data_IF_015307675167
#
_entry.id   IF_015307675167
#
_cell.length_a   1.000
_cell.length_b   1.000
_cell.length_c   1.000
_cell.angle_alpha   90.00
_cell.angle_beta   90.00
_cell.angle_gamma   90.00
#
_symmetry.space_group_name_H-M   'P 1'
#
loop_
_entity.id
_entity.type
_entity.pdbx_description
1 polymer ?
#
# COMPACT_ATOMS: atom_id res chain seq x y z
N UNK A 1 25.94 -22.34 -5.29
CA UNK A 1 24.78 -23.11 -4.96
C UNK A 1 24.90 -24.79 -4.28
N UNK A 2 24.48 -24.75 -3.13
CA UNK A 2 25.19 -26.42 -2.64
C UNK A 2 24.47 -27.61 -3.28
N UNK A 3 24.15 -26.98 -3.98
CA UNK A 3 23.05 -28.03 -5.10
C UNK A 3 23.97 -28.77 -6.29
N UNK A 4 24.61 -27.61 -6.75
CA UNK A 4 25.68 -28.21 -7.96
C UNK A 4 26.60 -29.13 -7.81
N UNK A 5 27.58 -29.23 -6.62
CA UNK A 5 28.55 -29.79 -6.35
C UNK A 5 29.16 -31.18 -6.74
N UNK A 6 27.68 -31.65 -7.06
CA UNK A 6 27.98 -33.21 -7.81
C UNK A 6 27.38 -33.23 -8.64
N UNK A 7 26.95 -32.58 -9.69
CA UNK A 7 26.90 -32.27 -11.07
C UNK A 7 27.81 -32.41 -12.13
N UNK A 8 28.15 -33.08 -12.93
CA UNK A 8 28.68 -32.58 -14.48
C UNK A 8 28.20 -31.09 -14.70
N UNK A 9 29.13 -30.39 -15.21
CA UNK A 9 28.84 -28.95 -16.56
C UNK A 9 29.74 -29.22 -17.40
N UNK A 10 30.35 -29.90 -17.86
CA UNK A 10 30.91 -30.43 -19.24
C UNK A 10 30.42 -29.83 -20.17
N UNK A 11 28.82 -30.01 -20.30
CA UNK A 11 28.34 -29.61 -21.36
C UNK A 11 27.62 -28.49 -21.47
N UNK A 12 28.18 -27.61 -20.03
CA UNK A 12 27.53 -25.93 -20.25
C UNK A 12 28.70 -24.89 -21.01
N UNK A 13 28.40 -24.74 -22.44
CA UNK A 13 28.73 -23.75 -22.75
C UNK A 13 29.02 -22.01 -22.43
N UNK A 14 29.66 -21.76 -21.63
CA UNK A 14 29.53 -20.02 -21.38
C UNK A 14 29.35 -19.09 -22.66
N UNK A 15 28.30 -18.77 -22.76
CA UNK A 15 27.92 -17.88 -23.80
C UNK A 15 28.68 -16.72 -23.37
N UNK A 16 29.09 -15.52 -23.84
CA UNK A 16 29.71 -13.92 -24.01
C UNK A 16 28.53 -13.29 -24.15
N UNK A 17 27.69 -12.77 -23.19
CA UNK A 17 26.37 -11.95 -23.09
C UNK A 17 25.99 -10.90 -22.95
N UNK A 18 26.13 -9.72 -23.41
CA UNK A 18 26.07 -8.43 -23.44
C UNK A 18 24.75 -7.96 -22.37
N UNK A 19 24.53 -8.47 -21.68
CA UNK A 19 22.85 -8.06 -20.81
C UNK A 19 22.65 -6.64 -20.70
N UNK A 20 23.45 -5.69 -21.07
CA UNK A 20 22.99 -4.32 -21.08
C UNK A 20 22.13 -3.60 -22.47
N UNK A 21 22.75 -4.82 -24.04
CA UNK A 21 22.14 -5.15 -25.03
C UNK A 21 20.89 -5.29 -24.89
N UNK A 22 20.11 -5.93 -23.99
CA UNK A 22 18.77 -6.69 -23.89
C UNK A 22 18.20 -5.35 -23.37
N UNK A 23 17.08 -5.02 -23.99
CA UNK A 23 16.01 -3.91 -23.83
C UNK A 23 14.43 -4.84 -23.27
N UNK A 24 14.42 -3.65 -22.51
CA UNK A 24 12.66 -4.34 -21.82
C UNK A 24 11.64 -4.02 -22.50
N UNK A 25 10.32 -4.79 -22.57
CA UNK A 25 9.66 -5.28 -23.21
C UNK A 25 8.71 -3.82 -22.99
N UNK A 26 8.36 -3.25 -21.40
CA UNK A 26 8.33 -1.90 -21.42
C UNK A 26 9.12 -0.98 -21.14
N UNK A 27 8.82 0.31 -22.29
CA UNK A 27 9.17 1.32 -22.62
C UNK A 27 9.44 2.88 -21.41
N UNK A 28 8.42 2.48 -20.47
CA UNK A 28 8.98 3.65 -19.37
C UNK A 28 9.99 3.30 -18.54
N UNK A 29 10.34 1.41 -18.83
CA UNK A 29 10.94 0.77 -18.03
C UNK A 29 12.64 0.97 -18.51
N UNK A 30 12.17 1.17 -19.58
CA UNK A 30 13.40 1.03 -20.56
C UNK A 30 14.16 2.49 -20.44
N UNK A 31 13.34 3.67 -20.54
CA UNK A 31 13.73 4.77 -20.40
C UNK A 31 14.44 4.80 -19.06
N UNK A 32 13.62 4.40 -18.25
CA UNK A 32 14.24 4.54 -16.45
C UNK A 32 15.77 3.86 -16.08
N UNK A 33 16.11 2.31 -17.00
CA UNK A 33 16.82 1.74 -17.15
C UNK A 33 17.96 2.51 -18.11
N UNK A 34 18.30 3.26 -19.34
CA UNK A 34 18.73 4.14 -20.02
C UNK A 34 19.45 5.06 -19.25
N UNK A 35 19.00 5.64 -18.35
CA UNK A 35 19.13 6.67 -17.86
C UNK A 35 19.52 6.85 -16.75
N UNK A 36 19.81 5.52 -15.93
CA UNK A 36 20.64 4.68 -14.97
C UNK A 36 21.98 4.13 -15.71
N UNK A 37 22.08 3.78 -16.76
CA UNK A 37 23.27 3.27 -17.25
C UNK A 37 24.05 4.28 -17.99
N UNK A 38 23.35 5.21 -18.11
CA UNK A 38 24.21 7.07 -18.47
C UNK A 38 25.07 7.31 -17.44
N UNK A 39 24.15 7.22 -16.39
CA UNK A 39 24.67 7.39 -15.30
C UNK A 39 25.86 6.93 -14.53
N UNK A 40 25.49 5.59 -14.12
CA UNK A 40 26.29 4.16 -14.25
C UNK A 40 28.03 4.48 -15.15
N UNK A 41 27.61 4.66 -16.36
CA UNK A 41 29.10 4.82 -17.13
C UNK A 41 29.83 6.12 -16.89
N UNK A 42 29.31 7.32 -16.68
CA UNK A 42 29.94 8.58 -15.91
C UNK A 42 30.58 8.38 -14.64
N UNK A 43 29.77 7.60 -13.56
CA UNK A 43 30.33 8.08 -12.29
C UNK A 43 30.71 6.69 -11.74
N UNK A 44 30.36 5.45 -12.31
CA UNK A 44 31.12 3.84 -12.32
C UNK A 44 29.83 3.67 -11.13
N UNK A 45 29.29 4.10 -10.60
CA UNK A 45 28.11 4.09 -9.39
C UNK A 45 26.68 3.81 -9.89
N UNK A 46 26.17 2.82 -9.38
CA UNK A 46 24.99 2.62 -10.12
C UNK A 46 24.07 3.10 -8.86
N UNK A 47 23.32 3.87 -9.21
CA UNK A 47 21.98 4.68 -8.78
C UNK A 47 21.11 3.75 -7.90
N UNK A 48 20.71 3.28 -6.61
CA UNK A 48 20.18 2.26 -6.20
C UNK A 48 20.86 1.07 -5.30
N UNK A 49 21.96 1.10 -5.81
CA UNK A 49 22.97 0.02 -4.64
C UNK A 49 23.55 0.90 -3.15
N UNK A 50 22.81 1.92 -2.91
CA UNK A 50 23.07 2.51 -1.80
C UNK A 50 22.54 1.63 -0.67
N UNK A 51 23.14 0.46 -0.53
CA UNK A 51 22.54 0.02 0.71
C UNK A 51 21.94 0.34 1.56
N UNK A 52 20.58 0.27 1.42
CA UNK A 52 19.66 1.18 2.77
C UNK A 52 20.57 0.47 4.10
N UNK A 53 21.01 1.61 4.29
CA UNK A 53 21.57 1.53 5.93
C UNK A 53 20.36 1.70 6.63
N UNK A 54 19.82 -0.12 7.31
CA UNK A 54 18.71 -0.15 7.41
C UNK A 54 19.32 0.15 8.80
N UNK A 55 18.20 0.97 9.31
CA UNK A 55 19.04 2.55 9.99
C UNK A 55 19.68 1.97 11.15
N UNK A 56 21.31 2.27 11.53
CA UNK A 56 22.15 2.41 12.21
C UNK A 56 21.09 3.44 13.08
N UNK A 57 20.44 2.99 14.06
CA UNK A 57 19.77 3.24 15.09
C UNK A 57 20.58 4.14 15.83
N UNK A 58 20.14 5.58 15.78
CA UNK A 58 21.34 6.37 16.37
C UNK A 58 21.39 6.27 17.80
N UNK A 59 22.15 5.79 18.51
CA UNK A 59 22.46 5.03 20.28
C UNK A 59 22.24 6.34 20.64
N UNK A 60 20.78 6.56 21.44
CA UNK A 60 20.79 8.15 22.01
C UNK A 60 20.63 6.88 23.78
N UNK A 61 21.41 7.73 24.87
CA UNK A 61 21.64 7.52 25.99
C UNK A 61 19.99 7.43 26.86
N UNK A 62 19.96 6.27 27.28
CA UNK A 62 18.19 5.90 27.63
C UNK A 62 17.33 6.92 28.80
N UNK A 63 18.62 7.93 29.07
CA UNK A 63 18.03 8.85 30.09
C UNK A 63 17.22 9.75 28.81
N UNK A 64 18.15 10.33 27.83
CA UNK A 64 17.37 11.35 27.06
C UNK A 64 16.31 10.74 26.17
N UNK A 65 16.25 9.04 25.96
CA UNK A 65 14.63 8.88 25.37
C UNK A 65 14.15 8.84 26.26
N UNK A 66 13.84 8.24 27.54
CA UNK A 66 13.28 8.52 28.63
C UNK A 66 12.12 10.28 28.75
N UNK A 67 13.20 10.99 29.13
CA UNK A 67 12.92 12.59 28.75
C UNK A 67 11.69 12.87 27.35
N UNK A 68 12.30 12.51 26.35
CA UNK A 68 12.02 12.96 24.56
C UNK A 68 10.20 12.02 25.46
N UNK A 69 9.96 10.79 25.19
CA UNK A 69 8.87 10.22 25.22
C UNK A 69 8.11 10.14 26.60
N UNK A 70 8.24 11.43 27.46
CA UNK A 70 7.07 12.02 28.47
C UNK A 70 7.08 13.55 27.61
N UNK A 71 7.75 14.19 26.97
CA UNK A 71 7.59 15.58 26.73
C UNK A 71 6.78 14.62 25.92
N UNK A 72 6.93 13.87 24.61
CA UNK A 72 6.11 13.42 23.33
C UNK A 72 4.39 13.21 23.82
N UNK A 73 4.62 12.63 25.43
CA UNK A 73 2.91 12.23 26.05
C UNK A 73 2.31 13.73 26.71
N UNK A 74 3.28 14.17 27.00
CA UNK A 74 2.64 15.58 27.46
C UNK A 74 2.74 16.91 26.51
N UNK A 75 2.54 16.91 25.12
CA UNK A 75 2.54 17.76 24.28
C UNK A 75 1.30 16.95 23.71
N UNK A 76 1.29 15.59 23.59
CA UNK A 76 -0.49 14.55 23.30
C UNK A 76 -1.35 15.23 23.81
N UNK A 77 -1.12 15.07 25.47
CA UNK A 77 -2.18 15.56 26.30
C UNK A 77 -2.74 17.14 26.30
N UNK A 78 -1.63 17.75 26.12
CA UNK A 78 -2.21 19.61 25.93
C UNK A 78 -3.06 19.44 24.27
N UNK A 79 -2.45 18.81 23.45
CA UNK A 79 -3.25 19.02 22.25
C UNK A 79 -4.83 18.52 22.39
N UNK A 80 -4.96 17.33 22.99
CA UNK A 80 -6.43 16.61 23.54
C UNK A 80 -7.40 17.87 24.38
N UNK A 81 -6.54 18.40 25.27
CA UNK A 81 -7.06 19.21 26.18
C UNK A 81 -7.54 20.10 25.56
N UNK A 82 -6.56 21.35 24.62
CA UNK A 82 -6.51 22.05 23.94
C UNK A 82 -8.06 21.62 22.72
N UNK A 83 -7.78 20.62 22.23
CA UNK A 83 -9.39 20.41 20.89
C UNK A 83 -10.21 20.30 21.72
N UNK A 84 -10.40 19.54 22.95
CA UNK A 84 -11.29 19.24 23.76
C UNK A 84 -12.16 20.97 24.57
N UNK A 85 -11.35 21.87 24.48
CA UNK A 85 -11.55 23.29 24.99
C UNK A 85 -12.48 23.73 23.72
N UNK A 86 -11.49 23.93 22.56
CA UNK A 86 -11.71 24.21 21.39
C UNK A 86 -13.82 23.95 20.75
N UNK A 87 -13.75 22.35 21.21
CA UNK A 87 -14.94 21.92 20.75
C UNK A 87 -15.92 22.27 21.25
N UNK A 88 -15.49 23.08 23.25
CA UNK A 88 -16.89 23.09 23.98
C UNK A 88 -17.24 24.81 23.09
N UNK A 89 -15.75 24.99 23.37
CA UNK A 89 -15.95 26.77 22.86
C UNK A 89 -16.94 26.49 21.24
N UNK A 90 -16.93 25.42 20.66
CA UNK A 90 -17.94 26.07 19.13
C UNK A 90 -16.60 26.21 18.07
N UNK A 91 -15.53 26.32 18.36
CA UNK A 91 -14.56 26.62 17.30
C UNK A 91 -13.68 25.77 16.98
N UNK A 92 -14.23 24.55 17.44
CA UNK A 92 -13.48 23.04 16.66
C UNK A 92 -14.00 23.17 15.11
N UNK A 93 -13.02 23.32 13.90
CA UNK A 93 -13.28 22.94 12.65
C UNK A 93 -13.72 21.24 12.84
N UNK A 94 -14.39 20.96 12.81
CA UNK A 94 -14.69 19.46 12.53
C UNK A 94 -14.17 18.70 12.07
N UNK A 95 -13.27 17.47 12.26
CA UNK A 95 -12.73 16.91 11.53
C UNK A 95 -13.84 16.52 10.30
N UNK A 96 -13.46 16.42 8.98
CA UNK A 96 -14.19 16.54 7.66
C UNK A 96 -13.87 14.99 7.90
N UNK A 97 -14.59 14.44 8.45
CA UNK A 97 -15.12 12.86 7.72
C UNK A 97 -15.52 13.01 6.73
N UNK A 98 -15.17 12.54 5.96
CA UNK A 98 -15.54 12.31 3.65
C UNK A 98 -16.78 11.55 4.30
N UNK A 99 -18.43 12.63 4.56
CA UNK A 99 -19.78 12.17 4.97
C UNK A 99 -19.64 11.43 3.79
N UNK A 100 -19.90 10.24 3.26
CA UNK A 100 -20.33 9.22 2.62
C UNK A 100 -21.45 9.77 2.61
N UNK A 101 -22.09 10.85 1.90
CA UNK A 101 -23.85 11.00 1.44
C UNK A 101 -24.29 10.03 0.68
N UNK A 102 -24.64 9.26 1.14
CA UNK A 102 -26.15 7.85 0.70
C UNK A 102 -26.91 8.46 1.39
N UNK A 103 -28.02 8.89 0.44
CA UNK A 103 -29.25 9.32 0.59
C UNK A 103 -29.71 8.08 1.64
N UNK A 104 -31.01 8.40 2.41
CA UNK A 104 -31.74 7.38 3.11
C UNK A 104 -32.34 6.50 2.23
N UNK A 105 -32.61 6.95 0.95
CA UNK A 105 -32.95 6.05 -0.22
C UNK A 105 -32.05 5.43 -0.54
N UNK A 106 -31.10 5.12 -0.40
CA UNK A 106 -29.95 4.57 -1.21
C UNK A 106 -29.53 3.16 0.02
N UNK A 107 -29.24 3.93 0.73
CA UNK A 107 -29.29 2.71 2.42
C UNK A 107 -30.22 1.51 2.08
N UNK A 108 -31.98 2.42 1.74
CA UNK A 108 -32.88 1.31 1.81
C UNK A 108 -33.26 0.50 0.55
N UNK A 109 -32.60 0.89 -0.67
CA UNK A 109 -32.21 0.31 -1.77
C UNK A 109 -31.48 -0.98 -1.15
N UNK A 110 -30.23 -0.45 -0.60
CA UNK A 110 -28.56 -1.40 -0.52
C UNK A 110 -29.63 -2.52 0.18
N UNK A 111 -30.31 -2.30 1.50
CA UNK A 111 -30.68 -2.90 2.44
C UNK A 111 -31.99 -4.09 2.10
N UNK A 112 -32.65 -3.64 0.50
CA UNK A 112 -33.57 -4.60 -0.27
C UNK A 112 -32.80 -5.80 -0.85
N UNK A 113 -31.67 -5.46 -1.91
CA UNK A 113 -30.79 -6.59 -2.23
C UNK A 113 -30.11 -6.96 -1.05
N UNK A 114 -29.75 -6.40 -0.44
CA UNK A 114 -29.08 -7.82 0.72
C UNK A 114 -29.96 -8.79 1.35
N UNK A 115 -31.07 -8.35 1.32
CA UNK A 115 -32.43 -9.21 1.77
C UNK A 115 -32.48 -10.02 0.77
N UNK A 116 -32.72 -10.01 -0.60
CA UNK A 116 -32.81 -10.23 -1.86
C UNK A 116 -32.18 -11.77 -2.12
N UNK A 117 -30.83 -11.14 -1.83
CA UNK A 117 -29.17 -12.46 -1.69
C UNK A 117 -29.33 -12.92 -0.47
N UNK A 118 -29.96 -13.06 0.62
CA UNK A 118 -30.25 -13.61 1.46
C UNK A 118 -31.57 -14.65 1.24
N UNK A 119 -32.17 -14.32 0.47
CA UNK A 119 -33.50 -14.68 0.35
C UNK A 119 -32.74 -16.01 -0.46
N UNK A 120 -32.29 -15.80 -1.94
CA UNK A 120 -31.65 -17.01 -2.73
C UNK A 120 -30.44 -17.66 -2.17
N UNK A 121 -29.57 -17.54 -0.73
CA UNK A 121 -28.69 -17.93 -0.27
C UNK A 121 -29.71 -19.22 0.34
N UNK A 122 -30.69 -18.67 0.91
CA UNK A 122 -31.44 -19.48 1.89
C UNK A 122 -32.57 -20.24 1.04
N UNK A 123 -32.46 -20.91 -0.52
CA UNK A 123 -33.32 -21.12 -1.13
C UNK A 123 -34.68 -21.01 -1.03
N UNK A 124 -34.98 -19.90 -0.63
CA UNK A 124 -36.14 -19.29 0.06
C UNK A 124 -37.18 -18.37 -1.93
N UNK A 125 -36.07 -18.33 -3.11
CA UNK A 125 -36.84 -17.91 -4.38
C UNK A 125 -35.80 -18.51 -5.15
N UNK A 126 -36.61 -18.47 -6.28
CA UNK A 126 -35.67 -19.39 -7.42
C UNK A 126 -34.23 -18.20 -7.89
N UNK A 127 -33.19 -18.68 -8.60
CA UNK A 127 -32.21 -18.11 -9.30
C UNK A 127 -33.12 -17.40 -10.43
N UNK A 128 -34.18 -17.63 -11.42
CA UNK A 128 -34.86 -16.54 -12.04
C UNK A 128 -35.33 -15.47 -11.60
N UNK A 129 -36.59 -15.87 -10.02
CA UNK A 129 -37.00 -14.51 -9.35
C UNK A 129 -36.61 -13.74 -8.71
N UNK A 130 -34.63 -14.28 -8.48
CA UNK A 130 -33.95 -13.35 -8.14
C UNK A 130 -33.38 -11.81 -9.67
N UNK A 131 -33.13 -12.89 -9.98
CA UNK A 131 -32.47 -12.31 -11.58
C UNK A 131 -33.35 -11.25 -12.02
N UNK A 132 -34.73 -11.07 -12.27
CA UNK A 132 -35.67 -10.18 -12.06
C UNK A 132 -35.79 -9.10 -10.82
N UNK A 133 -35.64 -9.17 -9.97
CA UNK A 133 -36.16 -8.14 -8.73
C UNK A 133 -34.81 -7.88 -9.14
N UNK A 134 -33.33 -8.55 -9.13
CA UNK A 134 -32.10 -7.33 -8.86
C UNK A 134 -32.03 -6.39 -9.86
N UNK A 135 -32.88 -6.21 -11.22
CA UNK A 135 -32.87 -6.10 -12.30
C UNK A 135 -31.94 -6.73 -13.43
N UNK A 136 -31.43 -7.95 -13.45
CA UNK A 136 -30.88 -8.57 -14.27
C UNK A 136 -31.98 -8.76 -15.50
N UNK A 137 -32.74 -7.85 -16.04
CA UNK A 137 -33.29 -7.82 -17.24
C UNK A 137 -32.72 -8.46 -18.34
N UNK A 138 -32.90 -9.83 -18.94
CA UNK A 138 -32.49 -10.04 -20.22
C UNK A 138 -32.54 -9.33 -21.60
#
# INVERSE_FOLDING_TARGET
MPELKNKDTSDFTPVDIDFNSIKYQNNEREESRQKKLQNYMETGIWLGQVKHKKGLKQTVAWADAKQKKLERREKRKKKKELRKQMELEGKAKAKKKREQAFSQEELNDLAKDIALMKKLKNKKISKEQFDIEFGENV
#
